data_IF_403668186456
#
_entry.id   IF_403668186456
#
_cell.length_a   1.000
_cell.length_b   1.000
_cell.length_c   1.000
_cell.angle_alpha   90.00
_cell.angle_beta   90.00
_cell.angle_gamma   90.00
#
_symmetry.space_group_name_H-M   'P 1'
#
loop_
_entity.id
_entity.type
_entity.pdbx_description
1 polymer ?
#
# COMPACT_ATOMS: atom_id res chain seq x y z
N UNK A 1 -26.15 8.73 -11.97
CA UNK A 1 -26.99 8.75 -11.13
C UNK A 1 -27.08 9.73 -10.05
N UNK A 2 -27.67 10.84 -9.51
CA UNK A 2 -27.55 11.33 -8.74
C UNK A 2 -28.51 11.20 -7.31
N UNK A 3 -27.46 11.88 -5.79
CA UNK A 3 -27.01 11.68 -4.92
C UNK A 3 -27.59 12.92 -4.26
N UNK A 4 -28.37 13.04 -3.58
CA UNK A 4 -28.29 13.98 -2.16
C UNK A 4 -28.75 14.25 -1.34
N UNK A 5 -28.23 15.00 -0.05
CA UNK A 5 -28.54 14.89 1.46
C UNK A 5 -27.97 16.45 2.06
N UNK A 6 -29.17 16.72 3.05
CA UNK A 6 -28.61 18.21 3.63
C UNK A 6 -28.04 17.92 5.02
N UNK A 7 -28.27 15.84 5.32
CA UNK A 7 -27.48 16.07 6.37
C UNK A 7 -25.89 15.28 6.07
N UNK A 8 -25.36 16.12 7.70
CA UNK A 8 -23.99 15.40 7.54
C UNK A 8 -23.69 13.61 7.34
N UNK A 9 -24.76 12.95 7.36
CA UNK A 9 -24.18 11.59 7.87
C UNK A 9 -24.87 11.13 6.85
N UNK A 10 -25.04 11.94 5.70
CA UNK A 10 -25.49 11.54 3.61
C UNK A 10 -24.24 11.17 3.65
N UNK A 11 -22.58 11.89 3.96
CA UNK A 11 -21.66 11.52 3.00
C UNK A 11 -21.42 9.56 2.98
N UNK A 12 -21.52 9.19 4.26
CA UNK A 12 -21.52 8.04 4.43
C UNK A 12 -22.60 6.85 3.27
N UNK A 13 -23.44 7.37 3.33
CA UNK A 13 -24.94 6.79 2.45
C UNK A 13 -24.06 7.04 0.86
N UNK A 14 -23.74 8.17 0.91
CA UNK A 14 -22.94 8.61 -0.83
C UNK A 14 -22.13 7.26 -1.09
N UNK A 15 -21.28 7.18 0.29
CA UNK A 15 -19.78 5.89 -0.18
C UNK A 15 -20.83 4.68 0.15
N UNK A 16 -21.86 4.35 0.49
CA UNK A 16 -22.44 3.09 0.30
C UNK A 16 -22.83 2.86 -0.78
N UNK A 17 -23.86 3.98 -1.29
CA UNK A 17 -24.31 3.89 -2.41
C UNK A 17 -22.91 3.54 -3.65
N UNK A 18 -21.65 3.65 -3.85
CA UNK A 18 -20.46 3.20 -4.48
C UNK A 18 -20.41 2.23 -4.45
N UNK A 19 -21.29 1.12 -3.56
CA UNK A 19 -20.54 -0.02 -3.52
C UNK A 19 -21.89 -0.68 -4.43
N UNK A 20 -22.81 0.03 -4.70
CA UNK A 20 -23.82 -0.44 -5.68
C UNK A 20 -24.00 -0.06 -7.50
N UNK A 21 -23.42 1.72 -7.17
CA UNK A 21 -23.68 1.91 -8.62
C UNK A 21 -22.23 2.20 -9.39
N UNK A 22 -22.15 2.38 -10.56
CA UNK A 22 -20.90 2.67 -11.03
C UNK A 22 -20.51 4.12 -10.99
N UNK A 23 -21.41 5.11 -11.59
CA UNK A 23 -21.18 6.46 -11.24
C UNK A 23 -22.49 7.20 -10.26
N UNK A 24 -22.07 7.29 -9.16
CA UNK A 24 -22.55 8.59 -8.56
C UNK A 24 -22.20 9.85 -8.11
N UNK A 25 -23.05 10.68 -8.43
CA UNK A 25 -22.51 11.98 -8.05
C UNK A 25 -23.51 12.60 -7.08
N UNK A 26 -22.95 13.39 -6.44
CA UNK A 26 -23.22 14.36 -5.79
C UNK A 26 -24.39 15.59 -6.57
N UNK A 27 -25.70 15.53 -6.19
CA UNK A 27 -27.26 16.49 -7.05
C UNK A 27 -27.27 16.97 -6.24
N UNK A 28 -28.74 17.49 -6.64
CA UNK A 28 -29.75 18.49 -5.69
C UNK A 28 -30.99 17.69 -5.17
N UNK A 29 -31.58 18.41 -5.06
CA UNK A 29 -32.99 18.50 -4.39
C UNK A 29 -33.41 17.34 -5.46
N UNK A 30 -33.69 17.47 -7.01
CA UNK A 30 -34.34 16.41 -8.08
C UNK A 30 -33.44 15.35 -8.04
N UNK A 31 -32.51 15.11 -7.23
CA UNK A 31 -31.84 13.96 -7.43
C UNK A 31 -32.44 12.51 -7.39
N UNK A 32 -31.66 11.44 -7.94
CA UNK A 32 -32.40 10.06 -7.92
C UNK A 32 -32.56 9.30 -6.62
N UNK A 33 -31.89 9.73 -5.97
CA UNK A 33 -31.37 9.15 -4.68
C UNK A 33 -31.60 10.30 -3.61
N UNK A 34 -32.04 10.17 -2.24
CA UNK A 34 -32.55 11.06 -1.26
C UNK A 34 -31.73 10.70 0.28
N UNK A 35 -31.37 11.40 0.80
CA UNK A 35 -31.47 11.26 2.14
C UNK A 35 -31.19 12.56 3.61
N UNK A 36 -32.95 12.33 3.50
CA UNK A 36 -32.92 13.15 4.90
C UNK A 36 -33.72 12.95 5.70
N UNK A 37 -33.25 13.56 7.25
CA UNK A 37 -34.03 12.89 8.19
C UNK A 37 -34.37 11.76 8.58
N UNK A 38 -33.40 11.23 8.39
CA UNK A 38 -33.66 9.18 8.66
C UNK A 38 -34.52 8.75 7.42
N UNK A 39 -35.03 9.32 6.32
CA UNK A 39 -35.25 8.88 5.54
C UNK A 39 -34.62 8.74 3.83
N UNK A 40 -34.40 7.60 3.43
CA UNK A 40 -34.03 6.92 2.03
C UNK A 40 -34.90 7.00 1.41
N UNK A 41 -34.72 7.65 0.35
CA UNK A 41 -35.64 7.36 -0.76
C UNK A 41 -34.82 6.76 -2.49
N UNK A 42 -35.71 6.17 -2.89
CA UNK A 42 -34.82 5.87 -4.33
C UNK A 42 -36.27 5.38 -5.17
N UNK A 43 -36.35 6.80 -6.02
CA UNK A 43 -37.44 6.38 -6.94
C UNK A 43 -37.42 5.98 -7.96
N UNK A 44 -36.79 5.09 -8.49
CA UNK A 44 -36.12 4.40 -9.80
C UNK A 44 -37.16 2.93 -9.48
N UNK A 45 -36.52 2.52 -8.27
CA UNK A 45 -37.78 1.39 -7.78
C UNK A 45 -38.55 1.32 -6.67
N UNK A 46 -39.27 2.71 -6.32
CA UNK A 46 -40.42 2.65 -5.70
C UNK A 46 -39.83 2.22 -4.22
N UNK A 47 -38.47 3.25 -3.96
CA UNK A 47 -37.99 2.54 -2.07
C UNK A 47 -38.17 3.86 -1.28
N UNK A 48 -38.80 3.63 -0.41
CA UNK A 48 -39.05 4.51 1.00
C UNK A 48 -38.65 4.29 2.00
N UNK A 49 -37.58 4.46 2.88
CA UNK A 49 -36.86 3.82 4.07
C UNK A 49 -36.67 4.51 5.29
N UNK A 50 -37.66 4.59 6.19
CA UNK A 50 -37.37 5.59 7.45
C UNK A 50 -36.51 4.34 8.04
N UNK A 51 -35.27 4.80 8.21
CA UNK A 51 -34.07 4.49 9.18
C UNK A 51 -33.85 4.64 10.46
N UNK A 52 -33.36 3.62 11.34
CA UNK A 52 -32.64 3.85 12.59
C UNK A 52 -31.48 4.65 12.62
N UNK A 53 -30.73 3.46 13.70
CA UNK A 53 -29.71 4.00 14.10
C UNK A 53 -28.42 3.58 13.06
N UNK A 54 -29.13 2.31 12.37
CA UNK A 54 -28.21 1.38 11.74
C UNK A 54 -28.63 1.86 10.81
N UNK A 55 -28.91 2.67 9.57
CA UNK A 55 -29.66 3.07 8.66
C UNK A 55 -28.52 2.94 7.93
N UNK A 56 -27.04 2.68 7.93
CA UNK A 56 -26.62 2.20 6.48
C UNK A 56 -26.49 0.72 6.23
N UNK A 57 -26.98 -0.26 7.42
CA UNK A 57 -27.27 -1.72 6.95
C UNK A 57 -28.35 -1.74 6.37
N UNK A 58 -30.11 -0.88 7.00
CA UNK A 58 -31.03 -1.09 6.18
C UNK A 58 -30.79 -0.74 4.83
N UNK A 59 -30.22 0.23 4.55
CA UNK A 59 -29.92 0.79 2.88
C UNK A 59 -29.48 -0.57 2.59
N UNK A 60 -28.21 -0.42 2.96
CA UNK A 60 -27.75 -1.91 1.91
C UNK A 60 -28.26 -3.01 1.79
N UNK A 61 -28.93 -3.15 2.69
CA UNK A 61 -30.52 -4.60 2.45
C UNK A 61 -31.15 -4.61 1.81
N UNK A 62 -31.64 -3.04 1.61
CA UNK A 62 -32.63 -2.36 0.77
C UNK A 62 -32.11 -2.45 -0.40
N UNK A 63 -31.01 -2.08 -1.07
CA UNK A 63 -30.52 -1.96 -2.00
C UNK A 63 -29.78 -3.56 -2.73
N UNK A 64 -29.34 -4.31 -1.75
CA UNK A 64 -29.60 -5.44 -2.34
C UNK A 64 -30.02 -6.60 -2.52
N UNK A 65 -31.50 -6.37 -2.34
CA UNK A 65 -32.85 -6.64 -2.38
C UNK A 65 -32.89 -6.96 -4.05
N UNK A 66 -32.41 -5.81 -4.29
CA UNK A 66 -32.71 -5.25 -6.12
C UNK A 66 -31.46 -5.02 -6.43
N UNK A 67 -31.01 -5.05 -6.15
CA UNK A 67 -29.35 -4.72 -6.93
C UNK A 67 -27.61 -5.88 -6.29
N UNK A 68 -27.44 -6.18 -7.29
CA UNK A 68 -26.14 -6.93 -7.04
C UNK A 68 -24.88 -5.84 -6.59
N UNK A 69 -24.02 -5.63 -5.35
CA UNK A 69 -23.56 -5.58 -5.15
C UNK A 69 -22.21 -5.30 -5.81
N UNK A 70 -21.18 -4.06 -6.27
CA UNK A 70 -20.11 -4.32 -6.93
C UNK A 70 -18.92 -4.43 -6.14
N UNK A 71 -19.21 -4.33 -4.78
CA UNK A 71 -18.22 -4.14 -4.13
C UNK A 71 -18.16 -5.75 -3.00
N UNK A 72 -17.59 -6.42 -2.68
CA UNK A 72 -17.29 -7.25 -1.84
C UNK A 72 -17.05 -7.41 0.17
N UNK A 73 -16.70 -5.71 -0.22
CA UNK A 73 -16.54 -4.86 1.14
C UNK A 73 -17.47 -4.45 2.00
N UNK A 74 -18.97 -4.35 1.50
CA UNK A 74 -19.97 -4.11 1.94
C UNK A 74 -19.34 -2.52 2.57
N UNK A 75 -20.32 -2.30 3.76
CA UNK A 75 -19.90 -1.02 4.25
C UNK A 75 -18.43 -0.44 4.89
N UNK A 76 -17.32 -1.23 4.60
CA UNK A 76 -15.78 -0.82 4.75
C UNK A 76 -15.67 -0.44 3.38
N UNK A 77 -15.28 0.72 3.68
CA UNK A 77 -14.90 1.92 2.81
C UNK A 77 -13.33 2.85 2.79
N UNK A 78 -12.70 2.06 4.00
CA UNK A 78 -11.95 2.28 4.49
C UNK A 78 -10.43 1.66 3.74
N UNK A 79 -9.36 2.93 3.98
CA UNK A 79 -8.00 2.33 3.15
C UNK A 79 -7.11 0.63 4.09
N UNK A 80 -7.74 0.83 5.35
CA UNK A 80 -7.33 -0.40 6.13
C UNK A 80 -8.47 -1.03 6.73
N UNK A 81 -8.91 -1.87 6.34
CA UNK A 81 -10.30 -2.76 6.80
C UNK A 81 -9.55 -3.09 7.74
N UNK A 82 -8.76 -3.63 8.04
CA UNK A 82 -7.97 -4.66 9.54
C UNK A 82 -7.57 -3.62 11.05
N UNK A 83 -7.54 -2.56 10.90
CA UNK A 83 -7.85 -1.35 11.78
C UNK A 83 -8.87 -1.58 12.94
N UNK A 84 -10.33 -2.03 11.84
CA UNK A 84 -11.34 -2.45 12.74
C UNK A 84 -11.15 -3.83 13.34
N UNK A 85 -10.67 -4.81 12.91
CA UNK A 85 -10.47 -6.33 13.28
C UNK A 85 -9.73 -6.07 14.24
N UNK A 86 -8.36 -5.63 14.26
CA UNK A 86 -7.82 -5.01 15.89
C UNK A 86 -8.87 -4.50 16.74
N UNK A 87 -9.33 -3.51 16.60
CA UNK A 87 -9.81 -3.08 17.94
C UNK A 87 -11.34 -3.89 18.84
N UNK A 88 -11.50 -4.42 17.51
CA UNK A 88 -12.57 -5.97 18.13
C UNK A 88 -12.02 -7.02 18.75
N UNK A 89 -10.57 -6.79 17.90
CA UNK A 89 -10.05 -8.35 18.95
C UNK A 89 -9.20 -7.94 20.31
N UNK A 90 -8.43 -6.88 20.27
CA UNK A 90 -8.53 -5.47 21.01
C UNK A 90 -9.29 -6.06 22.64
N UNK A 91 -10.81 -5.38 22.09
CA UNK A 91 -11.93 -5.62 23.24
C UNK A 91 -12.12 -7.15 23.60
N UNK A 92 -11.30 -7.64 23.70
CA UNK A 92 -11.37 -9.37 23.33
C UNK A 92 -12.20 -10.12 23.09
N UNK A 93 -12.86 -9.74 22.00
CA UNK A 93 -13.93 -10.50 21.10
C UNK A 93 -13.07 -11.87 20.59
N UNK A 94 -13.81 -12.99 20.21
CA UNK A 94 -13.41 -14.14 19.72
C UNK A 94 -12.94 -13.82 18.32
N UNK A 95 -12.59 -14.81 17.17
CA UNK A 95 -13.02 -14.97 15.83
C UNK A 95 -14.00 -14.95 15.76
N UNK A 96 -14.96 -15.86 16.09
CA UNK A 96 -16.12 -15.96 15.34
C UNK A 96 -17.01 -14.83 16.05
N UNK A 97 -17.53 -13.98 17.18
CA UNK A 97 -17.80 -12.58 17.25
C UNK A 97 -17.10 -11.67 16.17
N UNK A 98 -16.04 -11.10 16.22
CA UNK A 98 -15.52 -10.80 14.51
C UNK A 98 -16.21 -10.66 13.86
N UNK A 99 -16.17 -12.17 13.29
CA UNK A 99 -16.65 -12.98 12.28
C UNK A 99 -17.94 -12.52 11.90
N UNK A 100 -18.96 -12.76 12.53
CA UNK A 100 -20.57 -12.20 12.65
C UNK A 100 -20.63 -11.00 12.45
N UNK A 101 -19.62 -9.71 12.97
CA UNK A 101 -19.61 -8.41 12.80
C UNK A 101 -19.51 -7.69 11.87
N UNK A 102 -18.13 -8.38 11.06
CA UNK A 102 -17.86 -8.27 9.64
C UNK A 102 -19.43 -8.45 8.60
N UNK A 103 -20.16 -9.95 9.09
CA UNK A 103 -20.81 -10.16 7.70
C UNK A 103 -22.36 -9.58 8.30
N UNK A 104 -22.42 -9.06 9.80
CA UNK A 104 -23.63 -8.46 9.91
C UNK A 104 -24.14 -6.92 9.65
N UNK A 105 -22.53 -6.94 10.87
CA UNK A 105 -22.88 -5.29 10.91
C UNK A 105 -21.84 -3.94 9.85
N UNK A 106 -21.50 -5.20 9.03
CA UNK A 106 -20.50 -4.84 7.91
C UNK A 106 -20.55 -5.12 6.66
N UNK A 107 -21.58 -6.09 6.32
CA UNK A 107 -21.95 -6.57 5.55
C UNK A 107 -21.25 -6.57 4.34
N UNK A 108 -19.66 -7.67 4.93
CA UNK A 108 -18.78 -8.38 4.17
C UNK A 108 -19.32 -9.30 3.54
N UNK A 109 -18.77 -9.70 2.32
CA UNK A 109 -18.89 -11.31 1.79
C UNK A 109 -17.95 -12.15 2.64
N UNK A 110 -18.79 -13.08 2.42
CA UNK A 110 -18.13 -14.06 3.73
C UNK A 110 -16.49 -14.44 3.38
N UNK A 111 -15.87 -14.65 1.93
CA UNK A 111 -14.54 -14.75 1.65
C UNK A 111 -13.69 -13.41 2.29
N UNK A 112 -14.21 -12.30 2.59
CA UNK A 112 -13.21 -10.99 2.83
C UNK A 112 -13.20 -10.97 4.63
N UNK A 113 -14.61 -11.47 4.96
CA UNK A 113 -14.51 -11.24 6.29
C UNK A 113 -13.39 -12.38 7.04
N UNK A 114 -13.31 -13.65 6.36
CA UNK A 114 -12.19 -14.75 6.25
C UNK A 114 -10.41 -14.08 5.95
N UNK A 115 -11.19 -13.90 4.97
CA UNK A 115 -9.42 -13.19 4.63
C UNK A 115 -8.96 -11.95 5.77
N UNK A 116 -9.69 -11.19 6.27
CA UNK A 116 -9.76 -10.52 7.41
C UNK A 116 -9.03 -11.22 8.78
N UNK A 117 -9.43 -11.93 8.91
CA UNK A 117 -9.52 -12.87 9.92
C UNK A 117 -7.87 -13.67 9.93
N UNK A 118 -7.71 -14.08 8.43
CA UNK A 118 -6.27 -15.19 8.55
C UNK A 118 -4.99 -14.20 8.56
N UNK A 119 -5.41 -12.75 8.25
CA UNK A 119 -4.26 -11.51 7.84
C UNK A 119 -4.25 -11.42 9.23
N UNK A 120 -5.41 -11.07 10.13
CA UNK A 120 -5.01 -10.88 11.54
C UNK A 120 -4.14 -11.56 11.83
N UNK A 121 -3.95 -13.18 12.09
CA UNK A 121 -3.66 -14.25 12.20
C UNK A 121 -1.98 -14.04 12.21
N UNK A 122 -1.73 -13.98 10.92
CA UNK A 122 -0.52 -13.49 10.47
C UNK A 122 0.25 -12.71 10.86
N UNK A 123 -0.53 -11.22 11.59
CA UNK A 123 0.83 -10.46 11.93
C UNK A 123 0.42 -10.23 14.10
N UNK A 124 -0.41 -10.48 14.18
CA UNK A 124 -0.69 -10.67 15.87
C UNK A 124 0.66 -10.38 16.24
N UNK A 125 1.88 -11.27 16.32
CA UNK A 125 2.85 -10.98 16.94
C UNK A 125 3.57 -9.41 16.59
N UNK A 126 3.49 -9.48 15.30
CA UNK A 126 4.09 -7.97 14.91
C UNK A 126 3.24 -6.71 15.44
N UNK A 127 2.76 -6.53 15.11
CA UNK A 127 1.53 -5.99 15.59
C UNK A 127 1.69 -5.41 17.25
N UNK A 128 1.75 -6.56 18.28
CA UNK A 128 2.37 -6.17 19.25
C UNK A 128 3.12 -6.36 19.94
N UNK A 129 4.59 -6.27 19.45
CA UNK A 129 5.96 -6.11 19.28
C UNK A 129 6.23 -4.80 19.26
N UNK A 130 7.44 -4.40 19.82
CA UNK A 130 8.52 -3.48 19.87
C UNK A 130 7.84 -2.11 19.78
N UNK A 131 6.93 -1.59 20.40
CA UNK A 131 6.16 -0.52 20.24
C UNK A 131 6.69 0.86 20.84
N UNK A 132 8.05 0.43 21.81
CA UNK A 132 8.85 1.26 21.84
C UNK A 132 10.27 1.94 21.13
N UNK A 133 10.33 0.88 19.75
CA UNK A 133 11.11 1.19 19.24
C UNK A 133 10.29 2.28 17.88
N UNK A 134 11.30 2.52 16.57
CA UNK A 134 10.83 3.28 15.87
C UNK A 134 11.39 2.37 14.08
N UNK A 135 10.90 2.73 12.67
CA UNK A 135 11.40 2.70 12.08
C UNK A 135 11.48 3.57 11.38
N UNK A 136 12.78 3.42 10.10
CA UNK A 136 13.14 4.44 9.46
C UNK A 136 12.39 4.19 8.02
N UNK A 137 11.96 5.63 7.25
CA UNK A 137 11.76 5.25 5.87
C UNK A 137 12.80 6.57 5.12
N UNK A 138 13.33 5.95 4.21
CA UNK A 138 14.45 6.81 3.32
C UNK A 138 13.61 6.59 2.31
N UNK A 139 13.22 7.95 1.56
CA UNK A 139 12.61 8.74 0.34
C UNK A 139 13.98 8.70 -0.62
N UNK A 140 13.48 8.14 -1.93
CA UNK A 140 14.53 8.33 -3.37
C UNK A 140 13.82 8.38 -4.33
N UNK A 141 13.56 9.64 -4.61
CA UNK A 141 12.43 10.12 -5.58
C UNK A 141 12.94 10.02 -7.11
N UNK A 142 14.00 9.51 -7.45
CA UNK A 142 14.48 9.12 -8.77
C UNK A 142 14.04 7.56 -9.32
N UNK A 143 14.02 7.95 -10.57
CA UNK A 143 13.35 6.80 -11.61
C UNK A 143 14.50 7.10 -12.91
N UNK A 144 14.33 5.88 -13.94
CA UNK A 144 14.72 6.63 -15.22
C UNK A 144 13.06 6.71 -16.00
N UNK A 145 12.31 6.42 -15.91
CA UNK A 145 11.52 6.65 -16.58
C UNK A 145 9.71 6.63 -15.24
N UNK A 146 9.06 7.16 -15.59
CA UNK A 146 7.71 7.47 -15.14
C UNK A 146 6.72 6.80 -15.63
N UNK A 147 6.43 5.78 -14.76
CA UNK A 147 5.27 4.97 -15.55
C UNK A 147 3.76 5.51 -14.94
N UNK A 148 2.57 5.35 -15.87
CA UNK A 148 1.85 5.70 -16.69
C UNK A 148 0.74 5.87 -15.24
N UNK A 149 0.77 4.47 -14.42
CA UNK A 149 -0.06 4.19 -13.43
C UNK A 149 0.80 5.14 -11.65
N UNK A 150 1.86 5.28 -12.21
CA UNK A 150 2.46 5.52 -11.06
C UNK A 150 1.88 7.09 -10.43
N UNK A 151 2.12 7.36 -8.74
CA UNK A 151 1.24 8.34 -8.25
C UNK A 151 2.56 9.12 -7.50
N UNK A 152 3.13 8.97 -7.29
CA UNK A 152 4.60 9.25 -6.48
C UNK A 152 5.29 10.51 -7.03
N UNK A 153 5.73 10.80 -6.00
CA UNK A 153 6.46 12.48 -6.46
C UNK A 153 7.79 12.13 -6.95
N UNK A 154 7.88 11.64 -7.74
CA UNK A 154 9.43 11.10 -8.46
C UNK A 154 9.83 12.15 -9.23
N UNK A 155 11.03 12.21 -9.74
CA UNK A 155 11.47 12.35 -10.98
C UNK A 155 12.29 11.45 -11.50
N UNK A 156 12.70 12.20 -12.91
CA UNK A 156 13.77 11.47 -14.01
C UNK A 156 14.98 11.90 -13.13
N UNK A 157 16.18 10.52 -13.23
CA UNK A 157 16.93 10.65 -13.06
C UNK A 157 18.30 11.39 -13.25
N UNK A 158 18.66 12.69 -13.09
CA UNK A 158 19.60 13.38 -13.46
C UNK A 158 20.98 13.40 -12.25
N UNK A 159 22.10 13.04 -12.57
CA UNK A 159 23.43 12.89 -11.42
C UNK A 159 23.62 13.89 -10.99
N UNK A 160 23.29 15.64 -11.01
CA UNK A 160 24.21 16.54 -10.25
C UNK A 160 22.85 16.90 -9.40
N UNK A 161 21.19 16.26 -9.79
CA UNK A 161 20.51 16.66 -8.58
C UNK A 161 20.28 15.77 -7.94
N UNK A 162 20.47 14.60 -8.56
CA UNK A 162 20.67 13.43 -7.01
C UNK A 162 21.82 13.50 -6.47
N UNK A 163 22.56 13.96 -7.09
CA UNK A 163 23.90 13.99 -5.63
C UNK A 163 23.77 15.16 -4.52
N UNK A 164 23.29 16.32 -5.22
CA UNK A 164 22.99 17.50 -4.15
C UNK A 164 21.49 17.24 -3.27
N UNK A 165 20.86 16.34 -3.52
CA UNK A 165 19.76 15.72 -3.19
C UNK A 165 19.84 14.65 -1.54
N UNK A 166 21.12 13.70 -2.01
CA UNK A 166 21.39 12.56 -1.29
C UNK A 166 22.19 13.23 -0.33
N UNK A 167 23.35 14.34 -0.42
CA UNK A 167 24.18 14.93 0.53
C UNK A 167 23.14 15.81 1.52
N UNK A 168 21.85 16.13 0.49
CA UNK A 168 21.05 16.85 1.73
C UNK A 168 20.53 15.78 2.38
N UNK A 169 20.38 14.79 2.38
CA UNK A 169 19.62 13.32 2.84
C UNK A 169 20.47 12.80 4.26
N UNK A 170 21.69 12.78 3.57
CA UNK A 170 22.44 12.34 4.57
C UNK A 170 22.93 13.72 5.75
N UNK A 171 22.63 14.79 5.59
CA UNK A 171 22.77 15.64 6.61
C UNK A 171 21.39 15.61 7.18
N UNK A 172 20.34 15.33 6.44
CA UNK A 172 18.99 15.05 7.64
C UNK A 172 19.34 13.96 8.29
N UNK A 173 19.62 12.68 7.78
CA UNK A 173 19.79 11.50 8.60
C UNK A 173 21.16 11.85 9.97
N UNK A 174 21.94 12.38 9.70
CA UNK A 174 22.74 12.37 10.62
C UNK A 174 22.24 13.34 11.70
N UNK A 175 21.09 14.39 11.80
CA UNK A 175 20.99 15.27 12.42
C UNK A 175 19.65 14.42 13.13
N UNK A 176 19.02 13.47 12.61
CA UNK A 176 17.69 12.43 13.01
C UNK A 176 18.55 11.35 14.07
N UNK A 177 19.92 11.14 13.50
CA UNK A 177 20.50 9.66 14.16
C UNK A 177 20.81 10.04 15.71
N UNK A 178 20.81 11.60 15.83
CA UNK A 178 21.36 12.30 17.28
C UNK A 178 20.09 12.97 18.04
N UNK A 179 18.93 13.21 16.98
CA UNK A 179 17.89 13.15 17.85
C UNK A 179 17.08 11.24 18.15
N UNK A 180 17.50 10.84 17.53
CA UNK A 180 17.00 9.22 18.22
C UNK A 180 18.32 8.65 19.51
N UNK A 181 19.40 9.24 19.28
CA UNK A 181 20.80 8.80 20.26
C UNK A 181 19.50 10.16 21.52
N UNK A 182 19.61 10.92 21.43
CA UNK A 182 19.24 12.01 22.70
C UNK A 182 17.86 11.93 23.63
N UNK A 183 17.00 10.89 22.79
CA UNK A 183 15.98 10.69 23.18
C UNK A 183 15.58 9.27 23.64
N UNK A 184 17.18 8.64 22.92
CA UNK A 184 17.15 6.88 23.54
C UNK A 184 15.91 6.00 22.85
N UNK A 185 16.18 6.18 22.24
CA UNK A 185 15.17 5.26 21.07
C UNK A 185 15.50 4.48 20.28
N UNK A 186 15.05 3.14 19.67
CA UNK A 186 15.90 2.42 18.84
C UNK A 186 15.22 2.32 17.30
N UNK A 187 15.62 2.26 16.31
CA UNK A 187 15.49 1.64 15.28
C UNK A 187 15.93 0.30 15.26
N UNK A 188 14.82 -0.26 14.68
CA UNK A 188 14.74 -1.81 13.71
C UNK A 188 14.32 -1.84 12.87
N UNK A 189 13.72 -1.21 12.55
CA UNK A 189 13.06 -1.42 10.58
C UNK A 189 13.81 -0.53 9.63
N UNK A 190 14.78 -0.45 8.70
CA UNK A 190 14.64 0.33 7.67
C UNK A 190 13.85 0.07 6.27
N UNK A 191 13.22 1.24 5.87
CA UNK A 191 12.89 0.63 4.21
C UNK A 191 13.53 1.65 4.03
N UNK A 192 13.84 1.62 2.45
CA UNK A 192 14.78 2.31 1.40
C UNK A 192 13.89 2.37 0.08
N UNK A 193 13.25 3.70 -0.53
CA UNK A 193 12.28 3.26 -1.45
C UNK A 193 11.48 4.46 -2.11
N UNK A 194 10.60 4.58 -2.76
CA UNK A 194 10.02 5.56 -3.53
C UNK A 194 9.89 5.80 -4.42
N UNK A 195 11.27 5.66 -5.53
CA UNK A 195 11.43 5.47 -6.77
C UNK A 195 11.94 3.98 -7.50
N UNK A 196 13.10 4.38 -8.00
CA UNK A 196 14.25 2.86 -8.41
C UNK A 196 15.29 3.28 -7.43
N UNK A 197 15.22 3.04 -6.55
CA UNK A 197 16.50 3.37 -5.25
C UNK A 197 18.21 2.91 -6.46
N UNK A 198 18.43 2.25 -7.13
CA UNK A 198 19.64 1.90 -8.00
C UNK A 198 19.69 2.67 -9.05
N UNK A 199 18.87 3.54 -9.09
CA UNK A 199 19.22 4.34 -10.50
C UNK A 199 20.50 5.33 -10.28
N UNK A 200 20.76 5.66 -8.84
CA UNK A 200 22.07 6.40 -8.62
C UNK A 200 23.36 6.01 -8.61
N UNK A 201 23.84 6.17 -8.76
CA UNK A 201 25.15 5.85 -9.18
C UNK A 201 25.81 4.38 -8.05
N UNK A 202 26.69 3.83 -8.34
CA UNK A 202 27.21 3.02 -7.12
C UNK A 202 27.68 3.86 -6.02
N UNK A 203 28.86 4.31 -6.18
CA UNK A 203 29.26 4.88 -5.23
C UNK A 203 28.72 6.21 -4.01
N UNK A 204 27.37 6.73 -4.55
CA UNK A 204 26.41 7.41 -4.50
C UNK A 204 25.17 6.65 -3.00
N UNK A 205 25.02 5.80 -3.81
CA UNK A 205 24.60 4.19 -3.59
C UNK A 205 25.08 4.16 -2.16
N UNK A 206 26.63 3.64 -2.43
CA UNK A 206 27.79 3.55 -1.47
C UNK A 206 27.22 3.74 0.12
N UNK A 207 27.95 5.33 0.02
CA UNK A 207 27.30 6.49 0.89
C UNK A 207 26.73 6.34 1.57
N UNK A 208 25.29 6.13 0.81
CA UNK A 208 23.88 6.39 1.26
C UNK A 208 23.67 4.89 2.44
N UNK A 209 23.71 3.33 1.50
CA UNK A 209 23.96 2.73 2.41
C UNK A 209 25.04 2.46 4.30
N UNK A 210 26.73 2.99 3.96
CA UNK A 210 26.86 3.38 4.45
C UNK A 210 26.69 4.07 5.75
N UNK A 211 25.77 5.56 5.28
CA UNK A 211 25.18 6.49 5.93
C UNK A 211 24.39 6.24 7.21
N UNK A 212 23.48 4.08 6.55
CA UNK A 212 22.77 3.62 7.52
C UNK A 212 23.35 2.59 7.99
N UNK A 213 24.81 1.77 8.33
CA UNK A 213 25.43 1.14 9.07
C UNK A 213 25.30 1.05 10.09
N UNK A 214 25.61 2.26 10.62
CA UNK A 214 25.25 2.88 12.58
C UNK A 214 24.15 2.06 13.05
N UNK A 215 23.08 1.55 12.27
CA UNK A 215 22.17 1.15 13.06
C UNK A 215 21.98 -0.41 12.93
N UNK A 216 22.78 -0.79 14.59
CA UNK A 216 22.45 -2.54 14.80
C UNK A 216 21.62 -3.43 15.24
N UNK A 217 21.10 -4.07 15.32
CA UNK A 217 20.25 -4.96 16.04
C UNK A 217 18.96 -4.31 15.05
N UNK A 218 19.08 -4.69 13.47
CA UNK A 218 17.83 -4.46 12.75
C UNK A 218 17.38 -5.74 12.68
N UNK A 219 15.78 -5.43 12.37
CA UNK A 219 15.36 -6.93 12.30
C UNK A 219 14.61 -7.09 11.00
N UNK A 220 14.77 -5.87 10.37
CA UNK A 220 13.97 -5.64 9.16
C UNK A 220 14.88 -4.44 8.34
N UNK A 221 15.70 -5.03 6.97
CA UNK A 221 16.39 -3.56 5.96
C UNK A 221 15.89 -3.75 4.88
N UNK A 222 14.87 -3.21 4.48
CA UNK A 222 13.96 -3.23 3.22
C UNK A 222 14.91 -2.43 2.37
N UNK A 223 15.22 -2.69 0.94
CA UNK A 223 16.09 -2.08 -0.20
C UNK A 223 14.77 -2.36 -1.70
N UNK A 224 13.72 -1.51 -1.43
CA UNK A 224 12.72 -1.39 -2.55
C UNK A 224 13.13 -1.20 -3.93
N UNK A 225 14.06 -1.76 -4.46
CA UNK A 225 15.10 -1.43 -5.99
C UNK A 225 13.91 -1.05 -7.16
N UNK A 226 12.81 -2.15 -7.21
CA UNK A 226 11.52 -1.24 -8.06
C UNK A 226 11.99 -2.52 -9.37
N UNK A 227 12.47 -1.49 -10.21
CA UNK A 227 12.47 -2.39 -11.43
C UNK A 227 14.13 -2.86 -11.97
N UNK A 228 14.33 -4.57 -12.16
CA UNK A 228 15.55 -4.56 -12.48
C UNK A 228 16.34 -4.10 -13.79
N UNK A 229 15.90 -3.14 -14.51
CA UNK A 229 16.39 -2.65 -15.75
C UNK A 229 17.82 -1.58 -15.08
N UNK A 230 19.29 -1.94 -15.63
CA UNK A 230 20.11 -0.96 -15.03
C UNK A 230 21.03 -1.24 -14.00
N UNK A 231 20.32 -2.57 -13.40
CA UNK A 231 21.27 -3.19 -12.20
C UNK A 231 22.52 -3.74 -12.25
N UNK A 232 23.53 -3.24 -12.18
CA UNK A 232 24.63 -4.19 -12.31
C UNK A 232 25.00 -5.08 -11.02
N UNK A 233 25.72 -5.94 -11.47
CA UNK A 233 26.44 -7.02 -10.76
C UNK A 233 26.99 -6.23 -9.60
N UNK A 234 27.85 -5.46 -9.50
CA UNK A 234 28.06 -4.40 -8.72
C UNK A 234 27.00 -3.58 -7.67
N UNK A 235 25.97 -3.09 -7.82
CA UNK A 235 25.09 -2.81 -7.37
C UNK A 235 24.36 -3.71 -6.46
N UNK A 236 24.53 -4.90 -7.41
CA UNK A 236 23.72 -6.11 -6.74
C UNK A 236 24.41 -6.61 -5.48
N UNK A 237 25.52 -6.93 -5.76
CA UNK A 237 26.65 -7.20 -4.61
C UNK A 237 26.50 -6.45 -3.00
N UNK A 238 26.57 -5.02 -3.86
CA UNK A 238 26.55 -4.05 -2.63
C UNK A 238 25.85 -4.17 -1.69
N UNK A 239 23.99 -3.71 -2.32
CA UNK A 239 23.00 -4.43 -1.34
C UNK A 239 22.46 -5.22 -1.01
N UNK A 240 22.93 -6.76 -1.86
CA UNK A 240 22.90 -7.72 -0.86
C UNK A 240 24.06 -7.84 0.58
N UNK A 241 25.27 -7.23 0.43
CA UNK A 241 26.02 -7.10 1.46
C UNK A 241 25.25 -6.43 2.63
N UNK A 242 24.59 -5.61 2.55
CA UNK A 242 23.93 -4.42 3.78
C UNK A 242 22.52 -4.76 4.14
N UNK A 243 21.45 -5.35 3.23
CA UNK A 243 20.30 -5.30 3.21
C UNK A 243 20.06 -7.14 3.61
N UNK A 244 18.35 -7.06 4.28
CA UNK A 244 17.97 -8.19 4.79
C UNK A 244 17.24 -8.56 3.95
N UNK A 245 16.10 -8.04 2.89
CA UNK A 245 15.25 -7.83 2.03
C UNK A 245 15.61 -6.72 1.12
N UNK A 246 14.88 -7.33 -0.13
CA UNK A 246 15.18 -6.35 -1.40
C UNK A 246 13.53 -7.26 -2.19
N UNK A 247 13.05 -5.37 -2.77
CA UNK A 247 12.27 -6.07 -3.88
C UNK A 247 12.37 -5.73 -5.17
N UNK A 248 12.26 -6.32 -5.76
CA UNK A 248 11.92 -6.70 -7.69
C UNK A 248 10.98 -6.93 -8.01
N UNK A 249 10.50 -5.68 -8.66
CA UNK A 249 8.83 -5.95 -9.15
C UNK A 249 8.79 -5.51 -10.39
N UNK A 250 8.41 -6.53 -10.74
CA UNK A 250 8.28 -6.92 -12.69
C UNK A 250 6.82 -5.84 -13.08
N UNK A 251 5.97 -5.42 -12.08
CA UNK A 251 4.46 -5.12 -12.02
C UNK A 251 3.77 -6.06 -13.10
N UNK A 252 4.23 -6.99 -14.03
CA UNK A 252 3.66 -7.78 -15.01
C UNK A 252 5.05 -8.42 -15.67
N UNK A 253 5.01 -9.83 -15.67
CA UNK A 253 5.94 -10.65 -16.28
C UNK A 253 5.17 -10.88 -18.40
N UNK A 254 4.01 -10.11 -18.82
CA UNK A 254 3.31 -10.69 -19.64
C UNK A 254 4.10 -9.40 -20.86
N UNK A 255 4.68 -9.92 -21.87
CA UNK A 255 5.47 -9.74 -22.76
C UNK A 255 4.47 -8.34 -23.43
N UNK A 256 4.83 -7.40 -24.16
CA UNK A 256 4.44 -6.64 -24.44
C UNK A 256 3.60 -5.32 -23.17
N UNK A 257 3.36 -5.63 -22.10
CA UNK A 257 2.26 -5.20 -21.34
C UNK A 257 3.29 -3.86 -20.89
N UNK A 258 4.04 -3.74 -19.77
CA UNK A 258 5.28 -2.79 -19.58
C UNK A 258 5.19 -1.82 -20.01
N UNK A 259 5.69 -1.79 -21.64
CA UNK A 259 5.61 -0.73 -22.62
C UNK A 259 4.50 -0.20 -22.74
N UNK A 260 3.45 -0.30 -22.60
CA UNK A 260 2.21 0.54 -22.24
C UNK A 260 2.10 1.85 -20.87
N UNK A 261 2.57 1.14 -20.23
CA UNK A 261 2.87 2.13 -18.91
C UNK A 261 4.13 2.68 -19.05
N UNK A 262 4.92 2.82 -19.87
CA UNK A 262 6.00 3.56 -20.13
C UNK A 262 7.23 2.58 -18.80
N UNK A 263 7.04 1.18 -18.90
CA UNK A 263 7.80 0.76 -18.65
C UNK A 263 8.65 -0.70 -19.48
N UNK A 264 10.13 -0.60 -19.45
CA UNK A 264 10.62 -1.64 -19.88
C UNK A 264 10.50 -2.90 -19.10
N UNK A 265 10.33 -3.99 -19.95
CA UNK A 265 10.29 -5.28 -19.75
C UNK A 265 11.19 -6.00 -18.40
N UNK A 266 10.71 -6.56 -17.41
CA UNK A 266 11.67 -7.02 -16.77
C UNK A 266 12.54 -8.64 -16.78
N UNK A 267 13.40 -8.03 -17.95
CA UNK A 267 14.26 -9.04 -18.31
C UNK A 267 15.59 -9.58 -17.54
N UNK A 268 15.04 -10.93 -17.10
CA UNK A 268 16.42 -11.48 -16.32
C UNK A 268 16.00 -11.30 -14.63
N UNK A 269 15.18 -10.93 -14.12
CA UNK A 269 14.41 -10.99 -13.50
C UNK A 269 14.48 -12.37 -12.44
N UNK A 270 14.54 -13.50 -12.71
CA UNK A 270 14.73 -14.77 -12.55
C UNK A 270 15.98 -14.78 -11.99
N UNK A 271 17.18 -14.43 -12.74
CA UNK A 271 18.49 -14.23 -12.01
C UNK A 271 18.55 -13.21 -11.02
N UNK A 272 17.71 -12.54 -10.94
CA UNK A 272 18.10 -11.56 -9.67
C UNK A 272 17.79 -12.05 -8.77
N UNK A 273 16.71 -12.75 -9.26
CA UNK A 273 15.52 -13.10 -7.78
C UNK A 273 16.81 -14.44 -7.14
N UNK A 274 17.42 -15.56 -8.07
CA UNK A 274 18.22 -16.18 -7.19
C UNK A 274 19.32 -15.85 -6.96
N UNK A 275 19.87 -14.54 -7.49
CA UNK A 275 21.14 -13.76 -7.13
C UNK A 275 20.65 -13.19 -5.35
N UNK A 276 20.10 -12.81 -5.08
CA UNK A 276 19.29 -11.89 -4.03
C UNK A 276 19.39 -13.69 -2.81
N UNK A 277 18.65 -14.15 -3.33
CA UNK A 277 18.54 -15.91 -2.19
C UNK A 277 19.49 -16.50 -2.11
N UNK A 278 20.12 -16.63 -2.48
CA UNK A 278 21.39 -17.23 -2.45
C UNK A 278 22.44 -16.58 -1.96
N UNK A 279 22.49 -14.97 -1.25
CA UNK A 279 23.20 -14.44 -0.62
C UNK A 279 22.24 -14.32 0.79
N UNK A 280 21.56 -15.11 0.59
CA UNK A 280 20.71 -14.98 2.19
C UNK A 280 19.70 -14.10 2.06
N UNK A 281 19.64 -13.11 1.33
CA UNK A 281 18.15 -11.79 1.12
C UNK A 281 16.96 -12.59 0.86
N UNK A 282 15.97 -12.24 1.72
CA UNK A 282 14.85 -12.56 1.21
C UNK A 282 14.08 -11.10 0.19
N UNK A 283 13.61 -11.68 -0.83
CA UNK A 283 12.91 -11.12 -2.35
C UNK A 283 11.85 -11.12 -2.31
N UNK A 284 11.15 -9.90 -2.12
CA UNK A 284 10.08 -9.60 -2.33
C UNK A 284 9.96 -9.27 -3.98
N UNK A 285 8.10 -9.47 -4.59
CA UNK A 285 8.32 -9.04 -5.69
C UNK A 285 6.87 -8.54 -6.03
N UNK A 286 6.57 -7.83 -6.50
CA UNK A 286 5.16 -6.63 -6.81
C UNK A 286 3.98 -7.36 -8.22
N UNK A 287 3.16 -7.41 -8.52
CA UNK A 287 2.55 -7.49 -9.80
C UNK A 287 1.23 -6.57 -9.22
N UNK A 288 1.05 -6.22 -10.37
CA UNK A 288 -0.16 -5.25 -10.68
C UNK A 288 -1.10 -5.59 -11.68
N UNK A 289 -2.63 -6.06 -10.97
CA UNK A 289 -3.38 -6.52 -11.61
C UNK A 289 -4.70 -5.28 -12.21
N UNK A 290 -4.80 -6.15 -13.56
CA UNK A 290 -5.58 -4.88 -14.30
C UNK A 290 -5.05 -3.38 -15.23
N UNK A 291 -3.51 -4.20 -15.29
CA UNK A 291 -3.07 -2.97 -16.28
C UNK A 291 -3.61 -3.35 -17.52
N UNK A 292 -2.88 -2.15 -18.19
CA UNK A 292 -3.96 -1.71 -19.59
C UNK A 292 -3.13 -3.03 -20.97
N UNK A 293 -4.11 -3.87 -21.20
CA UNK A 293 -3.96 -4.84 -22.32
C UNK A 293 -3.64 -6.38 -21.47
N UNK A 294 -3.81 -6.02 -20.20
CA UNK A 294 -4.10 -7.38 -19.12
C UNK A 294 -5.29 -8.52 -19.27
N UNK A 295 -5.81 -9.26 -19.40
CA UNK A 295 -6.52 -10.12 -19.47
C UNK A 295 -6.87 -11.35 -18.45
N UNK A 296 -7.24 -11.72 -17.63
CA UNK A 296 -7.26 -12.74 -16.53
C UNK A 296 -6.26 -13.59 -17.12
N UNK A 297 -6.13 -14.32 -18.26
CA UNK A 297 -4.72 -15.07 -18.86
C UNK A 297 -3.51 -14.77 -18.84
N UNK A 298 -3.22 -13.49 -19.59
CA UNK A 298 -1.95 -13.06 -18.98
C UNK A 298 -1.48 -12.54 -17.55
N UNK A 299 -2.90 -12.24 -16.67
CA UNK A 299 -2.50 -11.88 -15.47
C UNK A 299 -1.66 -13.44 -15.02
N UNK A 300 -3.07 -14.49 -14.85
CA UNK A 300 -2.18 -15.92 -14.22
C UNK A 300 -1.01 -16.65 -14.77
N UNK A 301 -0.60 -16.07 -16.34
CA UNK A 301 0.33 -16.40 -16.71
C UNK A 301 1.92 -15.86 -16.06
N UNK A 302 1.73 -14.07 -16.04
CA UNK A 302 3.08 -13.47 -15.25
C UNK A 302 2.88 -14.33 -13.77
N UNK A 303 1.64 -14.56 -13.19
CA UNK A 303 1.82 -15.00 -11.92
C UNK A 303 2.48 -16.33 -11.65
N UNK A 304 2.29 -17.15 -12.40
CA UNK A 304 2.55 -18.52 -12.50
C UNK A 304 3.99 -18.54 -12.85
N UNK A 305 4.65 -17.35 -13.56
CA UNK A 305 6.02 -17.19 -14.09
C UNK A 305 6.85 -16.62 -12.87
N UNK A 306 6.30 -15.84 -12.15
CA UNK A 306 6.72 -15.08 -10.67
C UNK A 306 6.71 -16.17 -9.81
N UNK A 307 5.59 -16.91 -9.80
CA UNK A 307 6.37 -18.66 -8.52
C UNK A 307 7.18 -18.92 -8.90
N UNK A 308 7.35 -19.78 -10.59
CA UNK A 308 8.71 -19.90 -10.47
C UNK A 308 9.58 -19.77 -10.14
N UNK A 309 10.10 -18.54 -10.07
CA UNK A 309 11.05 -17.57 -9.56
C UNK A 309 11.33 -17.94 -8.00
N UNK A 310 10.73 -18.29 -7.95
CA UNK A 310 10.13 -18.61 -5.94
C UNK A 310 10.52 -17.53 -4.90
N UNK A 311 10.20 -15.98 -5.02
CA UNK A 311 10.28 -15.02 -4.16
C UNK A 311 9.74 -15.20 -2.98
N UNK A 312 10.41 -15.12 -1.59
CA UNK A 312 9.63 -15.00 -0.85
C UNK A 312 8.63 -14.14 -0.36
N UNK A 313 8.51 -13.44 -0.84
CA UNK A 313 6.84 -12.54 -0.76
C UNK A 313 6.62 -12.28 -2.27
N UNK A 314 5.41 -12.32 -2.26
CA UNK A 314 4.28 -11.88 -3.54
C UNK A 314 3.18 -10.77 -3.12
N UNK A 315 3.15 -9.52 -3.32
CA UNK A 315 2.29 -8.34 -3.17
C UNK A 315 1.42 -8.60 -4.66
N UNK A 316 0.16 -8.79 -4.75
CA UNK A 316 -0.72 -8.45 -5.59
C UNK A 316 -1.32 -6.98 -5.41
N UNK A 317 -1.07 -5.85 -5.96
CA UNK A 317 -1.84 -4.64 -6.26
C UNK A 317 -2.75 -4.52 -7.16
N UNK A 318 -4.27 -3.97 -6.58
CA UNK A 318 -4.76 -3.57 -7.24
C UNK A 318 -4.58 -2.24 -7.99
N UNK A 319 -4.70 -2.06 -9.57
CA UNK A 319 -4.67 -0.73 -10.42
C UNK A 319 -5.84 -0.14 -9.82
N UNK A 320 -5.40 1.21 -9.44
CA UNK A 320 -6.08 2.76 -8.56
C UNK A 320 -5.83 4.10 -10.13
N UNK A 321 -6.90 4.12 -9.89
CA UNK A 321 -6.90 5.21 -10.84
C UNK A 321 -6.66 6.84 -10.50
N UNK A 322 -5.38 7.26 -9.35
CA UNK A 322 -4.89 8.25 -9.10
C UNK A 322 -5.27 9.45 -9.85
N UNK A 323 -5.79 10.71 -8.99
CA UNK A 323 -5.48 11.83 -9.86
C UNK A 323 -3.98 12.46 -10.55
N UNK A 324 -2.84 12.04 -9.51
CA UNK A 324 -1.56 12.29 -9.92
C UNK A 324 -1.32 11.78 -10.91
N UNK A 325 -1.86 10.38 -11.55
CA UNK A 325 -1.04 9.43 -12.61
C UNK A 325 -2.00 9.60 -13.83
N UNK A 326 -0.83 9.67 -14.53
CA UNK A 326 -1.30 9.90 -16.16
C UNK A 326 -2.55 8.97 -17.01
N UNK A 327 -2.61 7.71 -16.26
CA UNK A 327 -3.80 6.61 -16.56
C UNK A 327 -4.65 7.24 -15.75
N UNK A 328 -5.79 7.41 -16.55
CA UNK A 328 -7.08 8.21 -16.13
C UNK A 328 -8.10 7.79 -16.50
N UNK A 329 -8.17 6.13 -17.31
CA UNK A 329 -9.30 5.21 -17.64
C UNK A 329 -9.36 4.09 -17.76
N UNK A 330 -9.94 3.52 -16.73
CA UNK A 330 -10.20 2.07 -17.12
C UNK A 330 -10.09 1.46 -17.99
N UNK A 331 -8.83 0.26 -17.80
CA UNK A 331 -8.15 -0.19 -19.39
C UNK A 331 -9.63 -1.47 -19.49
N UNK A 332 -9.86 -1.05 -20.96
CA UNK A 332 -10.46 -2.81 -20.95
C UNK A 332 -9.85 -3.90 -20.93
N UNK A 333 -10.65 -4.87 -20.36
CA UNK A 333 -10.64 -6.09 -20.11
C UNK A 333 -11.10 -7.26 -19.55
N UNK A 334 -11.03 -8.31 -18.52
CA UNK A 334 -11.20 -8.95 -18.07
C UNK A 334 -11.71 -8.39 -16.46
N UNK A 335 -12.40 -8.54 -15.44
CA UNK A 335 -12.82 -8.29 -14.38
C UNK A 335 -11.63 -8.30 -13.31
N UNK A 336 -10.79 -7.42 -12.45
CA UNK A 336 -9.78 -7.54 -11.84
C UNK A 336 -10.07 -8.25 -10.68
N UNK A 337 -11.03 -8.13 -10.31
CA UNK A 337 -11.88 -9.10 -9.16
C UNK A 337 -11.60 -10.40 -9.22
N UNK A 338 -11.99 -10.94 -10.42
CA UNK A 338 -11.34 -12.29 -11.44
C UNK A 338 -9.86 -12.66 -11.07
N UNK A 339 -8.96 -11.33 -11.39
CA UNK A 339 -7.34 -12.01 -11.48
C UNK A 339 -6.93 -11.86 -9.56
N UNK A 340 -7.52 -11.09 -9.04
CA UNK A 340 -7.79 -10.93 -7.25
C UNK A 340 -8.20 -12.69 -6.53
N UNK A 341 -8.96 -12.96 -7.56
CA UNK A 341 -9.58 -14.45 -6.55
C UNK A 341 -8.80 -15.48 -7.61
N UNK A 342 -7.88 -15.48 -8.52
CA UNK A 342 -7.87 -16.59 -9.26
C UNK A 342 -5.57 -16.03 -8.10
N UNK A 343 -5.71 -15.23 -8.01
CA UNK A 343 -4.00 -15.07 -7.37
C UNK A 343 -4.18 -15.49 -6.11
N UNK A 344 -5.13 -15.00 -5.40
CA UNK A 344 -5.73 -15.49 -4.04
C UNK A 344 -5.59 -17.22 -3.99
N UNK A 345 -6.73 -17.80 -4.96
CA UNK A 345 -6.66 -19.39 -5.04
C UNK A 345 -4.97 -19.81 -5.45
N UNK A 346 -4.67 -19.48 -6.21
CA UNK A 346 -3.22 -20.16 -7.21
C UNK A 346 -2.20 -19.98 -6.15
N UNK A 347 -1.84 -18.74 -4.95
CA UNK A 347 -0.99 -18.19 -3.86
C UNK A 347 -0.67 -18.97 -3.32
N UNK A 348 -1.97 -19.71 -2.92
CA UNK A 348 -2.82 -20.55 -1.30
C UNK A 348 -2.23 -21.85 -1.94
N UNK A 349 -2.65 -22.05 -3.02
CA UNK A 349 -2.17 -23.47 -3.61
C UNK A 349 -0.83 -24.07 -3.34
N UNK A 350 0.00 -22.95 -3.64
CA UNK A 350 1.82 -22.80 -3.58
C UNK A 350 2.36 -22.80 -2.10
N UNK A 351 1.59 -22.60 -1.08
CA UNK A 351 1.56 -22.11 0.21
C UNK A 351 2.31 -20.61 0.92
N UNK A 352 1.62 -20.01 -0.08
CA UNK A 352 2.15 -18.14 0.05
C UNK A 352 0.40 -17.98 0.79
N UNK A 353 1.16 -17.47 1.74
CA UNK A 353 -0.56 -16.96 3.19
C UNK A 353 -0.14 -15.30 2.86
N UNK A 354 -1.19 -15.21 3.04
CA UNK A 354 -1.72 -13.61 3.10
C UNK A 354 -1.19 -12.92 4.19
N UNK A 355 -0.31 -11.65 4.45
CA UNK A 355 0.20 -11.60 5.79
C UNK A 355 -0.51 -9.97 6.05
N UNK A 356 -0.42 -9.27 5.16
CA UNK A 356 -0.99 -7.93 5.47
C UNK A 356 -1.83 -7.16 4.15
N UNK A 357 -2.72 -6.16 4.23
CA UNK A 357 -3.45 -6.19 3.57
C UNK A 357 -3.94 -4.52 3.85
N UNK A 358 -4.30 -3.92 2.66
CA UNK A 358 -4.77 -2.38 2.64
C UNK A 358 -5.45 -2.10 1.06
N UNK A 359 -6.17 -0.87 0.95
CA UNK A 359 -7.34 -0.73 0.06
C UNK A 359 -7.09 1.02 -0.23
N UNK A 360 -7.18 1.15 -1.86
CA UNK A 360 -7.37 2.78 -2.27
C UNK A 360 -8.14 3.30 -2.52
N UNK A 361 -8.56 4.11 -2.18
CA UNK A 361 -9.68 5.20 -3.72
C UNK A 361 -9.35 4.70 -4.96
N UNK A 362 -10.57 4.81 -6.00
CA UNK A 362 -10.28 4.59 -7.22
C UNK A 362 -9.63 3.63 -7.54
N UNK A 363 -9.81 2.24 -6.76
CA UNK A 363 -9.44 0.67 -6.99
C UNK A 363 -10.28 0.55 -8.15
N UNK A 364 -9.93 -0.43 -9.19
CA UNK A 364 -10.08 -0.63 -10.22
C UNK A 364 -10.98 -1.92 -9.30
N UNK A 365 -12.98 -2.03 -9.55
CA UNK A 365 -13.22 -3.29 -9.14
C UNK A 365 -13.25 -3.24 -7.61
N UNK A 366 -12.96 -2.35 -7.05
CA UNK A 366 -13.12 -2.06 -5.66
C UNK A 366 -12.57 -2.93 -4.47
N UNK A 367 -11.74 -3.54 -5.26
CA UNK A 367 -10.88 -4.74 -4.39
C UNK A 367 -9.62 -4.29 -3.47
N UNK A 368 -8.72 -4.75 -3.43
CA UNK A 368 -7.72 -4.82 -2.24
C UNK A 368 -6.03 -5.01 -2.79
N UNK A 369 -5.30 -4.81 -2.33
CA UNK A 369 -4.06 -4.94 -2.36
C UNK A 369 -3.90 -5.72 -1.32
N UNK A 370 -3.01 -7.33 -1.84
CA UNK A 370 -2.88 -8.35 -0.30
C UNK A 370 -1.38 -8.73 -1.18
N UNK A 371 -0.69 -8.95 0.32
CA UNK A 371 1.04 -8.94 0.43
C UNK A 371 0.43 -10.74 0.64
N UNK A 372 1.69 -11.55 -0.08
CA UNK A 372 1.84 -13.36 0.71
C UNK A 372 3.26 -13.10 0.84
N UNK A 373 3.33 -13.76 1.63
CA UNK A 373 4.20 -14.64 2.41
C UNK A 373 4.63 -16.22 2.43
N UNK A 374 5.65 -16.88 2.09
CA UNK A 374 6.13 -17.77 2.37
C UNK A 374 7.49 -18.02 3.14
N UNK A 375 7.87 -19.59 3.82
CA UNK A 375 8.91 -19.73 4.37
C UNK A 375 9.06 -18.77 5.78
N UNK A 376 7.80 -18.12 6.17
CA UNK A 376 7.83 -17.42 7.29
C UNK A 376 8.96 -15.90 7.33
N UNK A 377 8.43 -15.41 6.43
CA UNK A 377 9.45 -13.98 6.04
C UNK A 377 8.82 -12.62 5.54
N UNK A 378 6.98 -12.66 6.27
CA UNK A 378 6.13 -10.98 6.56
C UNK A 378 7.36 -10.30 6.34
N UNK A 379 7.10 -9.09 6.03
CA UNK A 379 7.54 -7.62 5.68
C UNK A 379 6.84 -6.86 7.14
N UNK A 380 7.83 -7.09 8.39
CA UNK A 380 7.25 -6.07 9.58
C UNK A 380 7.15 -5.03 8.90
N UNK A 381 7.97 -4.09 8.20
CA UNK A 381 7.87 -2.46 8.16
C UNK A 381 6.52 -2.40 7.05
N UNK A 382 5.94 -2.97 6.15
CA UNK A 382 5.18 -3.42 5.70
C UNK A 382 3.80 -3.19 6.67
N UNK A 383 3.37 -4.19 7.32
CA UNK A 383 2.31 -4.38 8.49
C UNK A 383 2.62 -3.22 9.30
N UNK A 384 3.82 -2.70 9.94
CA UNK A 384 3.80 -1.87 10.96
C UNK A 384 3.19 -0.38 9.98
N UNK A 385 3.59 -0.36 8.56
CA UNK A 385 3.31 0.70 7.54
C UNK A 385 1.68 0.83 7.37
N UNK A 386 1.23 -0.32 7.44
CA UNK A 386 -0.49 -0.29 7.49
C UNK A 386 -1.25 -0.14 8.58
N UNK A 387 -0.90 -0.69 9.78
CA UNK A 387 -1.69 -0.93 10.98
C UNK A 387 -1.41 0.44 11.37
N UNK A 388 -0.64 1.73 11.48
CA UNK A 388 0.25 2.37 12.12
C UNK A 388 0.07 1.93 14.19
N UNK A 389 0.59 0.82 14.51
CA UNK A 389 0.98 0.69 15.28
C UNK A 389 2.37 0.41 15.79
N UNK A 390 3.26 1.25 15.11
CA UNK A 390 4.52 1.90 15.61
C UNK A 390 4.81 2.94 14.88
N UNK A 391 5.19 4.00 15.39
CA UNK A 391 5.89 5.15 14.80
C UNK A 391 7.39 5.05 13.49
N UNK A 392 7.06 5.82 12.27
CA UNK A 392 7.81 5.39 11.57
C UNK A 392 8.64 6.79 11.18
N UNK A 393 9.64 7.39 11.46
CA UNK A 393 10.35 8.38 11.03
C UNK A 393 10.73 8.60 9.42
N UNK A 394 10.57 9.37 8.75
CA UNK A 394 10.57 9.39 7.36
C UNK A 394 10.96 10.29 6.66
N UNK A 395 12.55 10.15 5.85
CA UNK A 395 13.13 11.13 5.56
C UNK A 395 13.25 11.47 3.85
N UNK A 396 13.38 12.44 3.19
CA UNK A 396 13.69 12.68 1.99
C UNK A 396 12.56 13.41 1.19
N UNK A 397 12.34 13.97 0.21
CA UNK A 397 11.41 14.69 0.04
C UNK A 397 10.07 13.53 -0.26
N UNK A 398 8.62 14.29 -0.30
CA UNK A 398 7.69 13.64 0.00
C UNK A 398 7.16 12.19 0.64
N UNK A 399 8.13 12.56 2.07
CA UNK A 399 8.15 11.60 3.08
C UNK A 399 6.87 11.85 3.88
N UNK A 400 6.45 10.84 4.46
CA UNK A 400 5.81 11.46 5.63
C UNK A 400 6.18 10.61 7.13
N UNK A 401 6.25 11.20 7.79
CA UNK A 401 6.65 10.42 9.27
C UNK A 401 5.30 10.23 9.68
N UNK A 402 5.30 8.88 10.53
CA UNK A 402 3.93 8.62 11.39
C UNK A 402 4.33 8.43 12.78
N UNK A 403 3.87 10.02 14.10
CA UNK A 403 4.10 9.52 15.12
C UNK A 403 2.76 9.46 15.75
N UNK A 404 2.72 8.64 17.21
CA UNK A 404 2.28 8.03 18.12
C UNK A 404 1.86 8.32 19.29
N UNK A 405 0.59 9.67 19.46
CA UNK A 405 0.64 10.83 20.53
C UNK A 405 -0.69 10.71 21.17
N UNK A 406 -0.70 10.15 22.09
CA UNK A 406 -2.05 9.73 22.92
C UNK A 406 -2.79 8.74 22.28
N UNK A 407 -2.50 7.70 21.80
CA UNK A 407 -3.30 6.97 20.79
C UNK A 407 -3.79 7.32 19.39
N UNK A 408 -3.14 9.06 18.94
CA UNK A 408 -3.87 9.56 18.09
C UNK A 408 -2.52 9.54 16.87
N UNK A 409 -2.55 9.21 15.91
CA UNK A 409 -1.68 9.38 14.36
C UNK A 409 -1.68 10.49 13.91
N UNK A 410 -0.24 10.82 14.18
CA UNK A 410 0.15 12.79 14.00
C UNK A 410 1.01 12.45 12.87
N UNK A 411 0.78 13.06 11.41
CA UNK A 411 1.61 12.68 10.33
C UNK A 411 1.83 14.11 10.00
N UNK A 412 3.65 13.83 9.30
CA UNK A 412 4.47 15.07 9.31
C UNK A 412 5.07 14.86 7.95
N UNK A 413 5.12 15.82 7.54
CA UNK A 413 5.05 15.94 5.66
C UNK A 413 6.40 16.73 5.54
N UNK A 414 7.36 15.89 4.88
CA UNK A 414 8.37 16.22 3.72
C UNK A 414 7.94 17.32 2.86
N UNK A 415 8.75 18.92 2.17
CA UNK A 415 8.32 19.17 0.83
C UNK A 415 8.30 18.10 0.28
N UNK A 416 7.33 18.23 -1.34
CA UNK A 416 7.22 17.39 -1.91
C UNK A 416 7.89 17.32 -3.24
N UNK A 417 8.09 18.37 -3.30
CA UNK A 417 8.91 18.88 -4.63
C UNK A 417 10.48 18.77 -3.80
N UNK A 418 11.46 17.75 -5.09
CA UNK A 418 12.82 17.30 -4.63
C UNK A 418 13.84 19.27 -4.56
N UNK A 419 13.60 20.22 -5.66
CA UNK A 419 14.18 21.71 -5.41
C UNK A 419 13.67 22.18 -3.92
N UNK A 420 12.35 22.05 -3.42
CA UNK A 420 11.95 22.40 -2.29
C UNK A 420 12.51 21.84 -0.92
N UNK A 421 12.29 20.49 -0.75
CA UNK A 421 13.39 19.72 0.29
C UNK A 421 15.08 19.95 0.24
N UNK A 422 15.49 20.23 -0.86
CA UNK A 422 16.94 20.91 -1.06
C UNK A 422 17.29 22.20 -0.21
N UNK A 423 16.42 23.15 -0.16
CA UNK A 423 16.31 24.21 -0.10
C UNK A 423 16.03 24.95 1.63
N UNK A 424 15.08 24.09 1.68
CA UNK A 424 14.37 24.22 2.92
C UNK A 424 14.97 23.72 3.81
N UNK A 425 16.15 23.50 4.62
CA UNK A 425 16.56 22.82 5.71
C UNK A 425 16.27 23.11 6.30
N UNK A 426 15.41 23.91 6.96
CA UNK A 426 15.01 24.29 8.84
C UNK A 426 13.63 23.54 8.91
N UNK A 427 12.74 23.21 7.31
CA UNK A 427 11.61 22.57 7.42
C UNK A 427 11.66 21.01 8.12
N UNK A 428 13.14 20.72 7.33
CA UNK A 428 13.69 19.05 7.75
C UNK A 428 13.85 19.00 9.24
N UNK A 429 14.42 20.18 9.85
CA UNK A 429 15.11 20.01 11.48
C UNK A 429 13.81 20.23 12.16
N UNK A 430 13.14 20.98 11.65
CA UNK A 430 11.49 21.55 12.89
C UNK A 430 10.24 19.99 12.30
N UNK A 431 10.34 19.23 11.09
CA UNK A 431 10.28 18.04 11.14
C UNK A 431 10.52 16.73 12.11
N UNK A 432 11.52 16.58 11.96
CA UNK A 432 12.52 15.64 12.97
C UNK A 432 12.29 16.43 14.37
N UNK A 433 12.20 17.51 14.97
CA UNK A 433 12.20 17.82 16.19
C UNK A 433 11.16 17.64 16.56
N UNK A 434 9.85 17.58 16.17
CA UNK A 434 8.25 17.42 15.86
C UNK A 434 8.02 16.02 16.28
N UNK A 435 9.00 15.22 15.32
CA UNK A 435 8.96 13.62 15.67
C UNK A 435 9.21 13.43 17.05
N UNK A 436 9.92 14.13 17.81
CA UNK A 436 10.60 13.37 18.77
C UNK A 436 9.74 14.60 20.04
N UNK A 437 9.53 15.84 19.96
CA UNK A 437 8.77 16.72 21.05
C UNK A 437 7.56 15.72 20.97
#
# INVERSE_FOLDING_TARGET
MTFYSKDKSGVKVFHLLQAFFEEIKWGDEKSDLYYEDGLFVFEKIDLRLKTSEDYLVEIYEALEHHFKPLSQWGLLSGVRPLKLVHKEREAGKTREEIYFTLINSHKLAPKKARLLLEVLEAQEEIYRSDRDKLSLYISLPFCPSICSYCCFHTKLYNKDLAKVYLQRLIEDLAYAKRKILEAKRKVDCIYLGGGTPWVIDEEDLEILLDSLSDFKELKEFTFEGGRVDGLSKGKAELVASRVTRVCLNPQTLSKGLNPLVGRPEAEGLDQWIHFFKNRGSIVASDLIAGLPGESLETFKASLNELISYKPDNITIHNLSLKKGASLKKLPHGDSVSSMLDEAYSLLKTKDYKPYYIYRQKMMVDRGENLGYETGGSPSIYNIRMMEDSHEILSLGSSAVSKKIREGELIRLSSPRDINLYIKEKDKSIELINNFFD
#
